data_IF_936111332718
#
_entry.id   IF_936111332718
#
_cell.length_a   1.000
_cell.length_b   1.000
_cell.length_c   1.000
_cell.angle_alpha   90.00
_cell.angle_beta   90.00
_cell.angle_gamma   90.00
#
_symmetry.space_group_name_H-M   'P 1'
#
loop_
_entity.id
_entity.type
_entity.pdbx_description
1 polymer ?
#
# COMPACT_ATOMS: atom_id res chain seq x y z
N UNK A 1 3.56 2.45 -7.76
CA UNK A 1 2.36 2.79 -7.21
C UNK A 1 3.08 4.23 -6.09
N UNK A 2 2.69 5.06 -5.68
CA UNK A 2 3.12 6.44 -4.92
C UNK A 2 2.30 6.45 -3.93
N UNK A 3 3.00 5.75 -2.63
CA UNK A 3 2.50 6.08 -1.44
C UNK A 3 2.72 7.53 -0.78
N UNK A 4 1.72 8.14 -0.50
CA UNK A 4 2.36 9.42 0.49
C UNK A 4 1.25 9.21 1.80
N UNK A 5 2.00 9.92 2.81
CA UNK A 5 1.30 9.89 4.14
C UNK A 5 1.90 11.07 5.16
N UNK A 6 0.75 11.64 5.79
CA UNK A 6 1.03 12.54 6.81
C UNK A 6 1.21 12.27 7.78
N UNK A 7 1.98 12.50 8.76
CA UNK A 7 2.05 12.70 10.34
C UNK A 7 1.10 12.49 11.13
N UNK A 8 0.29 11.65 11.86
CA UNK A 8 -0.52 12.01 12.57
C UNK A 8 -0.25 13.12 13.78
N UNK A 9 0.55 12.95 14.27
CA UNK A 9 1.12 13.61 15.41
C UNK A 9 1.94 14.86 15.19
N UNK A 10 2.12 15.67 14.10
CA UNK A 10 2.86 16.65 13.54
C UNK A 10 2.07 17.24 12.02
N UNK A 11 1.90 18.46 12.19
CA UNK A 11 1.38 19.72 10.91
C UNK A 11 2.52 19.29 10.03
N UNK A 12 2.80 18.53 9.01
CA UNK A 12 3.94 18.69 8.21
C UNK A 12 3.20 17.89 7.12
N UNK A 13 3.48 18.68 5.66
CA UNK A 13 3.26 18.17 4.22
C UNK A 13 3.22 16.77 4.22
N UNK A 14 2.36 16.09 3.71
CA UNK A 14 2.51 14.82 3.10
C UNK A 14 3.60 14.29 3.01
N UNK A 15 4.59 12.96 3.22
CA UNK A 15 5.87 12.21 2.80
C UNK A 15 5.04 11.59 1.79
N UNK A 16 6.39 11.43 0.34
CA UNK A 16 6.39 10.09 -0.11
C UNK A 16 7.01 9.34 0.68
N UNK A 17 6.92 7.68 0.95
CA UNK A 17 7.54 6.66 1.83
C UNK A 17 7.72 5.53 0.31
N UNK A 18 6.98 5.97 -0.83
CA UNK A 18 6.68 4.53 -1.59
C UNK A 18 7.03 5.21 -2.92
N UNK A 19 7.69 4.93 -3.95
CA UNK A 19 7.89 5.38 -5.30
C UNK A 19 8.41 4.26 -6.21
N UNK A 20 8.29 3.10 -5.83
CA UNK A 20 9.01 1.78 -6.97
C UNK A 20 7.43 1.19 -7.59
N UNK A 21 7.66 0.71 -8.82
CA UNK A 21 6.88 -0.53 -9.13
C UNK A 21 6.07 -1.50 -8.62
N UNK A 22 5.22 -1.81 -8.39
CA UNK A 22 4.32 -2.80 -7.71
C UNK A 22 4.35 -4.00 -8.69
N UNK A 23 5.22 -5.41 -8.25
CA UNK A 23 5.38 -6.44 -8.82
C UNK A 23 4.55 -7.83 -8.32
N UNK A 24 5.07 -8.84 -9.01
CA UNK A 24 4.37 -10.12 -8.55
C UNK A 24 4.48 -10.80 -7.34
N UNK A 25 5.73 -10.59 -6.71
CA UNK A 25 6.15 -10.79 -5.29
C UNK A 25 6.00 -9.89 -4.56
N UNK A 26 5.21 -8.68 -4.72
CA UNK A 26 4.49 -8.14 -3.51
C UNK A 26 3.13 -8.47 -3.41
N UNK A 27 2.38 -9.52 -4.19
CA UNK A 27 1.33 -9.97 -4.63
C UNK A 27 1.19 -10.95 -3.68
N UNK A 28 0.28 -11.65 -2.91
CA UNK A 28 -0.22 -12.96 -2.49
C UNK A 28 -1.81 -12.81 -2.20
N UNK A 29 -2.24 -14.30 -3.07
CA UNK A 29 -3.40 -14.81 -2.56
C UNK A 29 -3.04 -15.47 -1.40
N UNK A 30 -4.01 -16.04 -0.35
CA UNK A 30 -4.42 -16.56 0.70
C UNK A 30 -5.84 -16.85 1.15
N UNK A 31 -6.24 -17.76 1.15
CA UNK A 31 -8.17 -18.47 1.66
C UNK A 31 -8.66 -17.28 0.88
N UNK A 32 -8.32 -17.13 -0.51
CA UNK A 32 -9.29 -16.23 -1.18
C UNK A 32 -9.36 -15.05 -1.13
N UNK A 33 -8.44 -14.36 -0.19
CA UNK A 33 -8.33 -12.94 0.00
C UNK A 33 -6.71 -12.89 -0.97
N UNK A 34 -6.84 -11.39 -1.36
CA UNK A 34 -5.81 -10.65 -1.94
C UNK A 34 -5.01 -9.96 -1.24
N UNK A 35 -3.78 -10.34 -0.75
CA UNK A 35 -2.70 -9.06 0.02
C UNK A 35 -1.85 -8.72 -0.72
N UNK A 36 -1.52 -7.35 -0.84
CA UNK A 36 -0.51 -6.67 -1.36
C UNK A 36 0.27 -6.29 -0.03
N UNK A 37 1.66 -6.99 -0.34
CA UNK A 37 2.43 -5.81 0.74
C UNK A 37 3.90 -5.74 0.06
N UNK A 38 3.75 -4.45 0.62
CA UNK A 38 5.40 -3.31 0.25
C UNK A 38 6.14 -3.11 1.41
N UNK A 39 7.56 -2.76 1.06
CA UNK A 39 8.25 -2.29 2.20
C UNK A 39 8.35 -1.06 1.85
N UNK A 40 8.00 0.17 2.72
CA UNK A 40 8.11 1.72 2.46
C UNK A 40 8.94 2.40 3.61
N UNK A 41 9.45 3.50 3.56
CA UNK A 41 10.31 4.29 4.68
C UNK A 41 8.93 4.37 5.77
N UNK A 42 9.55 4.78 7.05
CA UNK A 42 9.00 5.02 8.19
C UNK A 42 9.16 6.51 7.53
N UNK A 43 7.76 6.81 8.48
CA UNK A 43 7.44 8.58 8.32
C UNK A 43 8.14 8.35 9.50
N UNK A 44 7.86 8.52 10.93
CA UNK A 44 8.84 8.92 12.33
C UNK A 44 10.12 8.84 12.11
N UNK A 45 10.43 7.35 11.69
CA UNK A 45 12.11 6.90 12.06
C UNK A 45 13.15 7.02 10.75
N UNK A 46 13.96 8.18 10.85
CA UNK A 46 14.82 8.08 9.91
C UNK A 46 15.83 6.75 9.40
N UNK A 47 16.02 6.38 7.67
CA UNK A 47 16.69 5.51 7.50
C UNK A 47 15.97 4.15 7.69
N UNK A 48 14.57 4.33 8.46
CA UNK A 48 14.03 3.05 9.25
C UNK A 48 12.86 2.44 7.47
N UNK A 49 12.56 1.25 7.81
CA UNK A 49 11.28 1.09 6.69
C UNK A 49 10.31 0.13 7.50
N UNK A 50 9.70 -0.08 6.63
CA UNK A 50 8.10 -0.90 7.69
C UNK A 50 7.52 -1.42 6.34
N UNK A 51 7.35 -2.80 6.58
CA UNK A 51 6.04 -3.45 5.84
C UNK A 51 4.63 -3.04 6.32
N UNK A 52 3.93 -2.76 4.72
CA UNK A 52 3.04 -2.59 4.62
C UNK A 52 1.66 -3.44 4.19
N UNK A 53 0.76 -4.18 4.75
CA UNK A 53 0.17 -5.33 3.89
C UNK A 53 -0.96 -4.53 3.91
N UNK A 54 -1.83 -4.81 2.93
CA UNK A 54 -3.15 -4.31 2.63
C UNK A 54 -3.85 -5.52 2.25
N UNK A 55 -5.04 -6.29 2.56
CA UNK A 55 -6.32 -7.08 2.43
C UNK A 55 -7.04 -6.67 1.55
N UNK A 56 -7.01 -6.76 0.47
CA UNK A 56 -8.63 -6.69 -0.31
C UNK A 56 -9.13 -8.02 -0.41
N UNK A 57 -10.68 -7.67 0.09
CA UNK A 57 -11.84 -8.95 0.15
C UNK A 57 -12.84 -8.68 -1.20
N UNK A 58 -13.28 -9.68 -1.48
CA UNK A 58 -13.90 -9.70 -2.17
C UNK A 58 -14.82 -8.62 -3.09
N UNK A 59 -15.44 -7.81 -1.99
CA UNK A 59 -16.59 -6.44 -2.31
C UNK A 59 -15.53 -5.75 -3.03
N UNK A 60 -14.08 -4.84 -2.48
CA UNK A 60 -12.76 -4.83 -2.72
C UNK A 60 -12.55 -4.95 -4.56
N UNK A 61 -12.15 -6.18 -4.56
CA UNK A 61 -11.48 -6.36 -6.20
C UNK A 61 -13.24 -6.86 -6.46
N UNK A 62 -14.00 -6.69 -6.49
CA UNK A 62 -15.73 -6.26 -7.32
C UNK A 62 -15.47 -4.83 -7.79
N UNK A 63 -15.15 -3.99 -6.75
CA UNK A 63 -15.14 -2.79 -7.24
C UNK A 63 -14.04 -2.14 -7.93
N UNK A 64 -12.90 -2.53 -7.54
CA UNK A 64 -11.53 -2.30 -8.60
C UNK A 64 -11.87 -3.02 -9.76
N UNK A 65 -12.55 -4.19 -10.49
CA UNK A 65 -12.60 -5.09 -11.77
C UNK A 65 -13.81 -4.16 -12.67
N UNK A 66 -14.82 -3.16 -11.36
CA UNK A 66 -15.99 -2.76 -12.30
C UNK A 66 -15.32 -1.56 -12.75
N UNK A 67 -14.42 -0.29 -11.67
CA UNK A 67 -13.33 0.55 -12.36
C UNK A 67 -13.09 0.42 -13.27
N UNK A 68 -12.01 -0.85 -13.57
CA UNK A 68 -11.07 -0.91 -14.73
C UNK A 68 -11.89 -1.33 -16.44
N UNK A 69 -13.20 -1.13 -15.92
CA UNK A 69 -13.99 -1.34 -17.53
C UNK A 69 -14.38 -0.32 -17.82
N UNK A 70 -13.85 0.85 -17.42
CA UNK A 70 -14.05 2.15 -18.19
C UNK A 70 -13.17 2.59 -18.74
#
# INVERSE_FOLDING_TARGET
MKVFVRPGKRERPPRLIFDAAIDDGDIVVENGELKLSIIADDIYTKNATQRYTIALDAEDRACIDRASKV
#
